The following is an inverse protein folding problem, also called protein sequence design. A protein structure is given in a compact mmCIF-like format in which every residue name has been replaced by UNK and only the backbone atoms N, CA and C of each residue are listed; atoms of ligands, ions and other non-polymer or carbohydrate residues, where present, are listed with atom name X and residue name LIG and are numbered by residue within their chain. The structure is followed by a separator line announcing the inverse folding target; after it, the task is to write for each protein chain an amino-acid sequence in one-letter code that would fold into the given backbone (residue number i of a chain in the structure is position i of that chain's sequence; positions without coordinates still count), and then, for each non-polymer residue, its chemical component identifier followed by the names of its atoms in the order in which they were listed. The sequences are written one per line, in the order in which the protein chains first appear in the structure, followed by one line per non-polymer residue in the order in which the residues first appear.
data_IF_350230174863
#
_entry.id   IF_350230174863
#
_cell.length_a   1.000
_cell.length_b   1.000
_cell.length_c   1.000
_cell.angle_alpha   90.00
_cell.angle_beta   90.00
_cell.angle_gamma   90.00
#
_symmetry.space_group_name_H-M   'P 1'
#
loop_
_entity.id
_entity.type
_entity.pdbx_description
1 polymer ?
#
# COMPACT_ATOMS: atom_id res chain seq x y z
N UNK A 1 1.26 -20.00 14.62
CA UNK A 1 2.11 -19.25 12.96
C UNK A 1 2.72 -18.38 13.49
N UNK A 2 4.07 -18.52 12.72
CA UNK A 2 4.68 -17.48 12.98
C UNK A 2 4.26 -16.65 12.16
N UNK A 3 4.30 -14.88 12.74
CA UNK A 3 3.86 -14.26 12.20
C UNK A 3 4.68 -13.38 11.55
N UNK A 4 4.33 -13.24 10.14
CA UNK A 4 5.86 -12.69 9.68
C UNK A 4 6.48 -11.33 9.66
N UNK A 5 7.48 -10.44 9.21
CA UNK A 5 7.69 -9.26 9.28
C UNK A 5 7.11 -8.16 8.52
N UNK A 6 6.35 -7.02 9.01
CA UNK A 6 5.54 -6.09 8.26
C UNK A 6 6.71 -5.83 7.33
N UNK A 7 8.20 -4.98 7.65
CA UNK A 7 8.73 -4.97 6.86
C UNK A 7 9.83 -5.15 5.64
N UNK A 8 9.94 -6.81 5.86
CA UNK A 8 9.92 -7.87 5.07
C UNK A 8 9.33 -7.66 4.42
N UNK A 9 7.36 -7.80 4.59
CA UNK A 9 6.47 -7.88 3.31
C UNK A 9 6.52 -6.44 2.29
N UNK A 10 6.72 -5.67 3.15
CA UNK A 10 7.05 -3.87 2.18
C UNK A 10 8.02 -3.92 1.12
N UNK A 11 9.84 -4.94 1.75
CA UNK A 11 10.44 -5.23 0.96
C UNK A 11 9.56 -5.65 -0.22
N UNK A 12 9.37 -7.17 -0.06
CA UNK A 12 8.07 -8.20 -1.34
C UNK A 12 7.47 -7.27 -1.92
N UNK A 13 6.68 -6.47 -1.56
CA UNK A 13 5.99 -5.50 -2.56
C UNK A 13 6.89 -3.99 -2.96
N UNK A 14 7.88 -3.80 -2.87
CA UNK A 14 8.79 -2.64 -3.64
C UNK A 14 9.63 -3.57 -4.49
N UNK A 15 9.99 -4.75 -4.35
CA UNK A 15 10.76 -5.52 -5.42
C UNK A 15 9.86 -5.99 -6.65
N UNK A 16 8.99 -6.54 -6.55
CA UNK A 16 8.40 -7.08 -6.98
C UNK A 16 6.72 -6.42 -7.74
N UNK A 17 6.49 -5.19 -7.05
CA UNK A 17 5.31 -4.33 -7.40
C UNK A 17 4.26 -5.53 -6.19
N UNK A 18 4.21 -6.85 -6.31
CA UNK A 18 3.15 -7.25 -5.33
C UNK A 18 3.41 -8.88 -4.56
N UNK A 19 2.81 -9.37 -4.16
CA UNK A 19 3.36 -10.48 -3.30
C UNK A 19 3.27 -11.29 -4.12
N UNK A 20 4.89 -12.58 -4.43
CA UNK A 20 4.49 -13.28 -5.21
C UNK A 20 4.40 -15.11 -4.17
N UNK A 21 4.75 -15.03 -2.82
CA UNK A 21 4.84 -15.94 -2.51
C UNK A 21 3.52 -16.31 -1.15
N UNK A 22 2.80 -16.94 -1.16
CA UNK A 22 1.60 -16.97 -0.85
C UNK A 22 1.84 -17.53 1.22
N UNK A 23 3.08 -18.25 0.95
CA UNK A 23 3.70 -18.68 2.33
C UNK A 23 3.72 -17.14 3.04
N UNK A 24 3.99 -15.69 2.49
CA UNK A 24 4.54 -14.96 3.60
C UNK A 24 2.77 -14.24 4.09
N UNK A 25 1.84 -14.72 3.83
CA UNK A 25 0.86 -14.53 4.41
C UNK A 25 0.12 -15.81 5.13
N UNK A 26 0.72 -17.25 5.09
CA UNK A 26 0.16 -17.66 5.97
C UNK A 26 -1.01 -18.81 4.76
N UNK A 27 -0.63 -18.58 3.28
CA UNK A 27 -1.48 -19.66 2.30
C UNK A 27 -0.45 -20.60 1.43
N UNK A 28 -1.27 -21.17 0.71
CA UNK A 28 -0.41 -22.30 -0.06
C UNK A 28 -0.29 -22.04 -1.13
N UNK A 29 -1.55 -20.99 -1.89
CA UNK A 29 -1.12 -20.12 -3.48
C UNK A 29 -2.53 -19.27 -3.39
N UNK A 30 -2.61 -18.29 -4.25
CA UNK A 30 -3.24 -17.40 -4.40
C UNK A 30 -4.45 -17.55 -5.52
N UNK A 31 -4.98 -18.81 -4.97
CA UNK A 31 -6.39 -19.64 -5.80
C UNK A 31 -7.21 -19.34 -5.29
N UNK A 32 -8.81 -19.38 -5.76
CA UNK A 32 -9.95 -19.23 -4.98
C UNK A 32 -10.16 -20.18 -4.48
N UNK A 33 -10.09 -20.98 -4.67
CA UNK A 33 -10.62 -22.69 -3.70
C UNK A 33 -9.64 -22.55 -2.48
N UNK A 34 -8.40 -21.88 -2.42
CA UNK A 34 -7.55 -21.82 -1.22
C UNK A 34 -7.84 -20.77 -0.20
N UNK A 35 -8.20 -19.27 -0.90
CA UNK A 35 -8.72 -18.54 -0.67
C UNK A 35 -10.03 -18.73 0.11
N UNK A 36 -10.93 -19.28 -0.20
CA UNK A 36 -12.24 -19.81 0.23
C UNK A 36 -12.13 -20.32 1.17
N UNK A 37 -10.78 -21.67 1.33
CA UNK A 37 -10.95 -22.49 2.18
C UNK A 37 -10.59 -22.30 3.58
N UNK A 38 -10.08 -20.65 3.22
CA UNK A 38 -9.13 -20.22 4.10
C UNK A 38 -10.15 -19.08 4.81
N UNK A 39 -11.62 -18.64 4.52
CA UNK A 39 -12.38 -18.21 5.12
C UNK A 39 -12.25 -16.30 4.45
N UNK A 40 -11.81 -16.38 3.31
CA UNK A 40 -11.85 -14.97 2.58
C UNK A 40 -12.89 -14.43 2.42
N UNK A 41 -13.44 -13.32 2.50
CA UNK A 41 -14.62 -13.10 2.02
C UNK A 41 -14.71 -12.62 0.49
N UNK A 42 -15.91 -13.02 -0.66
CA UNK A 42 -15.46 -12.86 -1.96
C UNK A 42 -16.31 -11.73 -2.64
N UNK A 43 -15.71 -10.63 -3.52
CA UNK A 43 -16.52 -9.70 -3.96
C UNK A 43 -16.13 -9.81 -5.42
N UNK A 44 -17.61 -10.27 -6.22
CA UNK A 44 -16.85 -10.20 -7.97
C UNK A 44 -18.03 -9.24 -8.61
N UNK A 45 -17.38 -8.90 -9.22
CA UNK A 45 -18.05 -7.88 -10.37
C UNK A 45 -18.01 -8.51 -11.51
N UNK A 46 -19.35 -9.33 -11.85
CA UNK A 46 -20.10 -10.55 -12.85
C UNK A 46 -19.49 -11.39 -13.71
N UNK A 47 -17.66 -11.63 -13.35
CA UNK A 47 -16.46 -12.32 -13.86
C UNK A 47 -15.43 -11.77 -14.59
N UNK A 48 -15.42 -10.52 -14.23
CA UNK A 48 -14.15 -9.77 -14.70
C UNK A 48 -12.75 -9.99 -13.69
N UNK A 49 -13.20 -9.21 -12.78
CA UNK A 49 -12.27 -9.21 -10.93
C UNK A 49 -13.09 -9.95 -10.04
N UNK A 50 -12.40 -10.50 -9.25
CA UNK A 50 -13.04 -11.38 -7.56
C UNK A 50 -11.95 -10.64 -6.93
N UNK A 51 -12.27 -9.52 -5.88
CA UNK A 51 -11.62 -9.38 -4.85
C UNK A 51 -11.96 -10.40 -3.43
N UNK A 52 -10.83 -10.98 -3.14
CA UNK A 52 -10.88 -11.91 -1.89
C UNK A 52 -10.34 -10.80 -0.67
N UNK A 53 -11.10 -10.69 0.44
CA UNK A 53 -10.51 -10.11 1.47
C UNK A 53 -10.68 -10.91 2.97
N UNK A 54 -9.59 -10.75 3.62
CA UNK A 54 -9.77 -11.36 5.40
C UNK A 54 -8.69 -10.51 6.10
N UNK A 55 -8.68 -10.47 7.01
CA UNK A 55 -7.81 -9.92 8.01
C UNK A 55 -6.58 -10.89 8.48
N UNK A 56 -5.24 -10.35 8.10
CA UNK A 56 -4.01 -11.13 8.62
C UNK A 56 -2.96 -9.94 9.77
N UNK A 57 -2.89 -10.74 10.49
CA UNK A 57 -1.30 -10.91 11.12
C UNK A 57 -0.04 -10.54 11.14
N UNK A 58 0.06 -9.40 11.61
CA UNK A 58 1.67 -9.35 10.75
C UNK A 58 2.82 -8.90 12.06
N UNK A 59 3.63 -9.19 12.34
CA UNK A 59 5.09 -8.41 13.45
C UNK A 59 5.58 -7.44 13.03
N UNK A 60 5.69 -6.45 13.94
CA UNK A 60 6.47 -5.15 14.08
C UNK A 60 7.73 -5.73 14.95
N UNK A 61 8.91 -5.94 14.74
CA UNK A 61 9.36 -6.38 16.02
C UNK A 61 8.42 -7.03 17.46
N UNK A 62 8.01 -6.62 18.55
CA UNK A 62 7.43 -7.46 19.45
C UNK A 62 5.63 -6.97 19.66
N UNK A 63 5.87 -5.87 18.11
CA UNK A 63 4.41 -5.64 18.04
C UNK A 63 3.48 -6.22 17.07
N UNK A 64 2.34 -6.63 17.33
CA UNK A 64 1.30 -6.89 16.27
C UNK A 64 0.37 -5.72 15.68
N UNK A 65 0.29 -6.51 14.17
CA UNK A 65 -0.02 -5.47 13.09
C UNK A 65 -0.92 -6.11 12.13
N UNK A 66 -2.30 -5.76 12.93
CA UNK A 66 -3.54 -6.14 12.20
C UNK A 66 -3.55 -5.47 10.26
N UNK A 67 -3.95 -6.33 9.19
CA UNK A 67 -3.81 -5.28 8.09
C UNK A 67 -5.59 -5.99 7.45
N UNK A 68 -5.81 -5.49 6.63
CA UNK A 68 -6.98 -6.23 5.80
C UNK A 68 -5.99 -6.76 4.49
N UNK A 69 -5.59 -7.89 3.90
CA UNK A 69 -5.02 -8.56 3.09
C UNK A 69 -6.32 -8.56 2.00
N UNK A 70 -5.52 -8.14 0.31
CA UNK A 70 -6.54 -8.03 -0.40
C UNK A 70 -5.69 -9.00 -1.35
N UNK A 71 -7.01 -10.19 -2.29
CA UNK A 71 -6.34 -11.02 -3.16
C UNK A 71 -7.13 -10.38 -4.93
N UNK A 72 -6.86 -10.19 -5.62
CA UNK A 72 -7.24 -9.88 -7.11
C UNK A 72 -7.36 -10.37 -7.53
N UNK A 73 -8.24 -11.97 -8.10
CA UNK A 73 -8.23 -12.55 -9.05
C UNK A 73 -9.06 -12.30 -10.64
N UNK A 74 -8.44 -12.57 -11.56
CA UNK A 74 -9.06 -12.08 -13.01
C UNK A 74 -8.60 -13.46 -13.60
N UNK A 75 -10.09 -13.67 -13.74
CA UNK A 75 -10.20 -15.16 -14.45
C UNK A 75 -9.24 -16.93 -14.08
N UNK A 76 -9.36 -16.36 -12.28
CA UNK A 76 -9.09 -17.13 -11.40
C UNK A 76 -7.41 -17.32 -11.71
N UNK A 77 -6.71 -16.43 -11.83
CA UNK A 77 -5.54 -15.91 -11.88
C UNK A 77 -5.09 -15.00 -10.90
N UNK A 78 -4.12 -14.67 -10.41
CA UNK A 78 -3.52 -13.78 -9.46
C UNK A 78 -3.45 -12.19 -10.66
N UNK A 79 -4.19 -11.56 -10.16
CA UNK A 79 -4.02 -10.41 -10.96
C UNK A 79 -3.32 -8.95 -10.31
N UNK A 80 -3.56 -9.48 -9.01
CA UNK A 80 -3.07 -8.26 -7.90
C UNK A 80 -3.20 -8.61 -6.09
N UNK A 81 -2.46 -8.32 -5.25
CA UNK A 81 -2.59 -8.14 -4.05
C UNK A 81 -2.40 -7.07 -3.18
N UNK A 82 -2.66 -6.69 -2.09
CA UNK A 82 -2.38 -5.74 -0.80
C UNK A 82 -2.98 -5.72 0.19
N UNK A 83 -2.57 -4.64 0.62
CA UNK A 83 -2.57 -4.52 2.27
C UNK A 83 -3.56 -3.14 2.16
N UNK A 84 -4.36 -2.96 3.83
CA UNK A 84 -4.86 -1.83 4.15
C UNK A 84 -4.08 -2.22 5.83
N UNK A 85 -3.69 -0.86 6.38
CA UNK A 85 -3.19 -1.45 7.51
C UNK A 85 -3.88 0.15 8.10
N UNK A 86 -4.23 0.94 7.78
CA UNK A 86 -4.73 2.07 8.77
C UNK A 86 -3.75 2.96 9.43
N UNK A 87 -3.78 3.12 10.67
CA UNK A 87 -2.65 4.09 11.23
C UNK A 87 -1.42 3.33 12.49
N UNK A 88 -1.71 2.21 11.94
CA UNK A 88 -0.40 1.29 12.51
C UNK A 88 0.86 1.03 12.36
N UNK A 89 1.28 1.31 10.82
CA UNK A 89 2.68 1.46 10.47
C UNK A 89 2.99 2.73 9.74
N UNK A 90 3.84 3.13 10.84
CA UNK A 90 4.84 4.75 9.83
C UNK A 90 5.79 4.39 8.70
N UNK A 91 5.48 5.17 7.67
CA UNK A 91 6.02 5.20 6.73
C UNK A 91 7.53 5.26 6.66
N UNK A 92 7.78 6.51 7.48
CA UNK A 92 9.37 6.10 8.41
C UNK A 92 10.07 5.46 8.26
N UNK A 93 9.50 4.50 9.18
CA UNK A 93 9.65 3.16 9.47
C UNK A 93 9.72 2.21 8.29
N UNK A 94 9.13 1.81 7.74
CA UNK A 94 8.95 1.09 6.42
C UNK A 94 10.18 1.76 5.19
N UNK A 95 10.34 3.00 4.94
CA UNK A 95 11.38 3.59 4.32
C UNK A 95 13.02 3.45 4.62
N UNK A 96 12.79 3.11 6.13
CA UNK A 96 14.26 2.81 6.57
C UNK A 96 14.94 1.51 6.89
N UNK A 97 13.87 0.48 6.91
CA UNK A 97 13.97 -1.02 7.43
C UNK A 97 14.32 -1.41 5.47
N UNK A 98 13.74 -1.08 4.82
CA UNK A 98 13.75 -1.29 3.30
C UNK A 98 15.12 -0.89 2.20
N UNK A 99 15.16 -2.08 1.54
CA UNK A 99 16.56 -1.65 0.63
C UNK A 99 16.68 -0.08 0.02
N UNK A 100 17.88 0.20 -0.14
CA UNK A 100 18.13 1.30 -0.68
C UNK A 100 19.00 1.00 -2.28
N UNK A 101 18.74 1.40 -2.97
CA UNK A 101 18.04 2.72 -3.72
C UNK A 101 16.87 1.98 -3.64
N UNK A 102 15.31 2.87 -3.96
CA UNK A 102 14.52 2.80 -3.82
C UNK A 102 14.44 2.65 -5.13
N UNK A 103 13.36 1.11 -5.49
CA UNK A 103 12.75 1.34 -6.98
C UNK A 103 12.68 2.82 -7.66
N UNK A 104 12.13 3.10 -9.03
CA UNK A 104 12.07 4.61 -9.14
C UNK A 104 10.40 4.77 -8.78
N UNK A 105 10.00 5.95 -8.53
CA UNK A 105 8.87 6.49 -8.30
C UNK A 105 8.33 7.68 -8.40
N UNK A 106 6.90 8.09 -8.63
CA UNK A 106 6.68 9.62 -8.29
C UNK A 106 6.17 9.43 -6.71
N UNK A 107 6.51 11.03 -6.21
CA UNK A 107 5.85 11.64 -5.12
C UNK A 107 4.55 12.09 -5.94
N UNK A 108 3.16 11.84 -4.96
CA UNK A 108 2.42 12.75 -5.49
C UNK A 108 1.46 12.87 -3.83
N UNK A 109 1.56 14.41 -3.76
CA UNK A 109 1.19 14.71 -2.36
C UNK A 109 -0.87 15.62 -2.70
N UNK A 110 -1.21 15.28 -1.46
CA UNK A 110 -2.47 16.06 -1.71
C UNK A 110 -1.89 18.05 -1.61
N UNK A 111 -2.64 18.89 -1.90
CA UNK A 111 -2.50 20.36 -1.75
C UNK A 111 -2.11 20.47 -0.24
N UNK A 112 -2.76 20.47 0.88
CA UNK A 112 -1.77 20.38 2.02
C UNK A 112 -0.82 19.64 2.80
N UNK A 113 -0.98 18.24 1.85
CA UNK A 113 0.38 17.57 2.44
C UNK A 113 0.15 16.58 3.75
N UNK A 114 -0.98 16.57 3.14
CA UNK A 114 -1.45 15.16 4.90
C UNK A 114 -1.74 14.28 4.47
N UNK A 115 -1.70 13.84 3.34
CA UNK A 115 -2.15 12.75 2.57
C UNK A 115 -1.23 12.84 1.56
N UNK A 116 -0.94 11.46 0.35
CA UNK A 116 -0.20 11.27 -0.37
C UNK A 116 0.06 9.83 -0.98
N UNK A 117 0.95 9.97 -1.91
CA UNK A 117 1.16 8.37 -2.32
C UNK A 117 2.38 8.40 -3.01
N UNK A 118 3.15 6.97 -3.06
CA UNK A 118 4.40 7.01 -3.87
C UNK A 118 3.55 6.27 -4.82
N UNK A 119 3.78 6.05 -5.93
CA UNK A 119 3.47 5.29 -7.19
C UNK A 119 4.84 4.96 -7.80
N UNK A 120 4.85 3.68 -7.60
CA UNK A 120 6.35 3.00 -8.33
C UNK A 120 5.74 2.57 -9.47
N UNK A 121 6.99 2.53 -10.66
CA UNK A 121 7.03 2.36 -12.59
C UNK A 121 6.79 0.79 -12.46
N UNK A 122 6.61 0.34 -11.40
CA UNK A 122 5.73 -1.38 -11.13
C UNK A 122 4.24 -1.23 -11.32
N UNK A 123 3.77 0.34 -11.04
CA UNK A 123 2.52 0.03 -11.01
C UNK A 123 1.86 -0.08 -9.24
N UNK A 124 2.76 -0.52 -8.42
CA UNK A 124 2.91 -0.13 -6.75
C UNK A 124 2.14 0.97 -6.33
N UNK A 125 1.66 0.97 -5.61
CA UNK A 125 1.10 2.17 -5.08
C UNK A 125 1.21 1.91 -3.44
N UNK A 126 2.20 3.24 -2.84
CA UNK A 126 1.81 3.51 -1.22
C UNK A 126 1.28 4.69 -0.56
N UNK A 127 0.28 4.14 -0.11
CA UNK A 127 -0.81 5.23 0.42
C UNK A 127 -0.20 5.69 1.63
N UNK A 128 0.02 7.16 2.18
CA UNK A 128 0.11 7.71 3.39
C UNK A 128 -0.87 8.83 3.82
N UNK A 129 -0.86 8.78 5.18
CA UNK A 129 -1.66 10.04 5.46
C UNK A 129 -1.27 10.14 7.03
N UNK A 130 -1.12 11.43 7.18
CA UNK A 130 -0.85 11.97 8.67
C UNK A 130 -2.23 11.25 9.90
N UNK A 131 -1.94 11.38 10.84
CA UNK A 131 -2.51 11.07 12.31
C UNK A 131 -3.83 12.05 11.71
N UNK A 132 -4.95 11.36 11.75
CA UNK A 132 -6.16 12.14 11.95
C UNK A 132 -7.01 13.37 13.06
N UNK A 133 -5.97 13.09 14.41
CA UNK A 133 -6.18 13.81 15.56
C UNK A 133 -5.07 14.50 16.22
N UNK A 134 -4.95 15.86 16.35
CA UNK A 134 -3.67 16.18 16.96
C UNK A 134 -2.76 16.95 15.54
N UNK A 135 -1.93 17.54 16.25
CA UNK A 135 -0.91 17.99 15.01
C UNK A 135 0.34 17.10 14.13
N UNK A 136 -0.09 17.10 12.72
CA UNK A 136 0.77 16.17 12.05
C UNK A 136 2.37 15.78 12.22
N UNK A 137 2.60 14.54 13.38
CA UNK A 137 4.16 14.75 13.37
C UNK A 137 4.49 13.49 12.55
N UNK A 138 3.62 12.62 11.85
CA UNK A 138 4.21 11.36 11.20
C UNK A 138 3.31 11.13 10.02
N UNK A 139 3.85 10.27 8.78
CA UNK A 139 3.10 9.58 8.23
C UNK A 139 2.81 8.30 8.37
N UNK A 140 1.55 7.55 8.20
CA UNK A 140 1.07 6.31 8.19
C UNK A 140 0.89 5.60 7.20
N UNK A 141 1.42 4.75 6.83
CA UNK A 141 1.45 3.73 5.47
C UNK A 141 -0.34 3.44 5.90
N UNK A 142 -1.05 3.82 5.01
CA UNK A 142 -2.63 3.54 4.93
C UNK A 142 -2.89 2.32 3.89
N UNK A 143 -2.28 2.27 2.65
CA UNK A 143 -2.69 1.23 2.11
C UNK A 143 -0.86 1.05 0.80
N UNK A 144 -1.53 -0.24 0.89
CA UNK A 144 -0.04 -0.80 -0.23
C UNK A 144 -0.91 -1.73 -1.33
N UNK A 145 -0.69 -1.31 -2.22
CA UNK A 145 -1.90 -2.20 -3.47
C UNK A 145 -0.49 -2.53 -4.78
N UNK A 146 -0.96 -3.78 -5.51
CA UNK A 146 -0.27 -4.11 -6.45
C UNK A 146 -1.20 -2.98 -7.54
N UNK A 147 -0.29 -3.07 -8.93
CA UNK A 147 -1.43 -2.76 -10.18
C UNK A 147 -2.59 -3.32 -10.46
N UNK A 148 -3.57 -2.06 -10.33
CA UNK A 148 -4.93 -2.30 -10.18
C UNK A 148 -5.56 -1.69 -11.45
N UNK A 149 -6.28 -2.23 -12.48
CA UNK A 149 -6.81 -1.05 -13.89
C UNK A 149 -7.34 -0.11 -13.24
N UNK A 150 -7.73 0.90 -13.59
CA UNK A 150 -8.65 1.89 -13.56
C UNK A 150 -10.19 1.59 -13.17
N UNK A 151 -11.15 1.82 -12.03
CA UNK A 151 -12.59 2.06 -11.79
C UNK A 151 -13.29 1.44 -13.14
N UNK A 152 -14.17 0.79 -13.65
CA UNK A 152 -15.15 0.80 -14.11
C UNK A 152 -16.27 1.05 -14.03
N UNK A 153 -17.09 0.17 -15.29
CA UNK A 153 -18.46 0.69 -14.56
C UNK A 153 -19.28 -0.82 -13.40
N UNK A 154 -18.00 -1.26 -12.75
CA UNK A 154 -18.31 -2.24 -12.19
C UNK A 154 -18.11 -2.28 -10.79
N UNK A 155 -19.35 -2.92 -9.74
CA UNK A 155 -19.21 -2.99 -8.88
C UNK A 155 -17.96 -3.00 -7.26
N UNK A 156 -16.72 -3.21 -7.91
CA UNK A 156 -15.27 -3.22 -7.21
C UNK A 156 -15.00 -1.61 -6.98
N UNK A 157 -14.59 -1.16 -6.00
CA UNK A 157 -13.88 -0.26 -5.65
C UNK A 157 -12.39 -0.12 -5.81
N UNK A 158 -11.82 0.11 -6.54
CA UNK A 158 -10.44 0.22 -7.19
C UNK A 158 -10.02 1.42 -6.75
N UNK A 159 -10.62 2.67 -6.80
CA UNK A 159 -10.02 3.69 -6.97
C UNK A 159 -8.81 4.14 -5.80
N UNK A 160 -8.65 3.75 -4.49
CA UNK A 160 -8.06 3.93 -4.05
C UNK A 160 -6.42 3.18 -4.18
N UNK A 161 -6.39 2.29 -5.44
CA UNK A 161 -4.72 1.73 -5.87
C UNK A 161 -5.28 2.09 -7.44
N UNK A 162 -6.16 1.84 -8.19
CA UNK A 162 -5.54 2.66 -9.29
C UNK A 162 -4.96 3.91 -9.79
N UNK A 163 -3.80 3.68 -10.84
CA UNK A 163 -3.24 4.63 -10.86
C UNK A 163 -3.54 6.32 -11.40
N UNK A 164 -4.56 6.00 -12.47
CA UNK A 164 -5.39 7.21 -13.23
C UNK A 164 -6.19 7.97 -11.88
N UNK A 165 -6.85 6.79 -10.85
CA UNK A 165 -7.15 7.52 -9.70
C UNK A 165 -6.62 8.43 -8.50
N UNK A 166 -5.41 7.41 -8.08
CA UNK A 166 -4.59 8.26 -7.52
C UNK A 166 -3.81 9.17 -7.77
N UNK A 167 -3.75 9.27 -9.38
CA UNK A 167 -3.12 10.62 -9.70
C UNK A 167 -4.07 11.90 -10.08
N UNK A 168 -5.21 11.58 -10.19
CA UNK A 168 -6.46 12.82 -9.96
C UNK A 168 -6.60 12.89 -8.50
N UNK A 169 -6.70 12.00 -7.72
CA UNK A 169 -6.55 12.64 -6.10
C UNK A 169 -5.37 13.68 -5.23
N UNK A 170 -4.08 13.34 -6.42
CA UNK A 170 -3.45 14.07 -5.56
C UNK A 170 -1.98 14.82 -6.82
N UNK A 171 -1.18 15.60 -6.32
CA UNK A 171 -0.42 16.54 -7.40
C UNK A 171 0.76 15.75 -7.44
N UNK A 172 1.31 15.72 -8.48
CA UNK A 172 2.79 14.94 -8.37
C UNK A 172 3.80 16.36 -7.71
N UNK A 173 4.57 15.93 -6.68
CA UNK A 173 5.54 16.53 -6.52
C UNK A 173 7.08 16.68 -6.82
N UNK A 174 7.35 17.12 -7.18
CA UNK A 174 9.00 17.00 -7.64
C UNK A 174 10.27 17.09 -6.18
N UNK A 175 11.11 16.65 -6.57
CA UNK A 175 12.34 16.28 -5.63
C UNK A 175 12.36 18.21 -4.78
N UNK A 176 12.11 18.91 -5.59
CA UNK A 176 13.15 20.33 -5.33
C UNK A 176 11.59 20.95 -4.90
N UNK A 177 10.24 20.36 -5.46
CA UNK A 177 8.91 21.25 -4.57
C UNK A 177 8.83 20.73 -3.23
N UNK A 178 9.05 19.38 -2.94
CA UNK A 178 9.32 18.95 -1.76
C UNK A 178 10.15 19.46 -0.96
N UNK A 179 11.47 20.02 -1.39
CA UNK A 179 12.21 20.51 -0.29
C UNK A 179 11.96 21.73 -0.06
N UNK A 180 11.52 22.58 -1.12
CA UNK A 180 10.51 23.93 -0.88
C UNK A 180 9.37 23.70 0.44
N UNK A 181 8.16 22.90 0.12
CA UNK A 181 7.40 22.63 0.92
C UNK A 181 8.10 22.07 2.54
N UNK A 182 8.48 21.47 2.56
CA UNK A 182 9.05 21.13 3.67
C UNK A 182 9.77 22.05 4.42
N UNK A 183 10.61 22.97 4.09
CA UNK A 183 10.76 23.86 4.85
C UNK A 183 10.02 24.95 5.61
N UNK A 184 8.85 25.16 4.92
CA UNK A 184 7.48 25.35 6.09
C UNK A 184 6.59 24.43 6.64
N UNK A 185 6.88 23.32 6.23
CA UNK A 185 5.88 22.41 6.59
C UNK A 185 6.06 22.18 7.81
N UNK A 186 4.80 20.89 7.86
CA UNK A 186 4.66 20.01 9.25
C UNK A 186 5.85 19.42 9.59
N UNK A 187 6.16 18.46 10.42
CA UNK A 187 6.88 17.65 10.95
C UNK A 187 6.87 16.54 9.97
N UNK A 188 5.83 16.18 9.65
CA UNK A 188 5.72 14.67 8.80
C UNK A 188 6.37 15.26 7.50
N UNK A 189 5.96 15.73 6.85
CA UNK A 189 6.42 16.47 5.42
C UNK A 189 7.93 16.40 5.64
N UNK A 190 8.53 17.45 6.55
CA UNK A 190 10.28 17.17 6.99
C UNK A 190 11.11 16.22 7.28
N UNK A 191 10.09 14.85 7.34
CA UNK A 191 10.19 13.57 7.77
C UNK A 191 10.33 13.13 6.38
N UNK A 192 9.51 13.06 6.18
CA UNK A 192 9.28 12.60 4.28
C UNK A 192 10.19 12.95 3.59
N UNK A 193 10.68 14.25 3.13
CA UNK A 193 11.65 15.11 2.66
C UNK A 193 12.80 14.55 2.77
N UNK A 194 13.62 14.06 3.80
CA UNK A 194 15.13 13.71 4.63
C UNK A 194 14.64 12.71 3.75
N UNK A 195 13.72 11.63 3.70
CA UNK A 195 13.96 9.66 3.65
C UNK A 195 13.95 9.97 2.50
N UNK A 196 13.63 10.99 1.49
CA UNK A 196 13.58 10.83 -0.06
C UNK A 196 14.60 11.25 -0.58
N UNK A 197 15.21 12.45 0.25
CA UNK A 197 16.08 13.10 -0.29
C UNK A 197 17.50 11.96 -0.24
#
# INVERSE_FOLDING_TARGET
MPFHDIHALMQSYLDDGWLREPQTVGLATFTAPELLARGFYELCDGGQLCLYEDERWFRRASRAVQTSFKVYLQGGRLHANGLELGYQVRLASVLRAVRRPLPPYRLLLETGACSGALLFDSGLVLQFATNLHGAPRHYFLTLVEGPLPDPGAGELDLRAASEGHVQALYGHCAPEELQRKARRGNAALRELARLLS
#
